data_IF_741532472425
#
_entry.id   IF_741532472425
#
_cell.length_a   1.000
_cell.length_b   1.000
_cell.length_c   1.000
_cell.angle_alpha   90.00
_cell.angle_beta   90.00
_cell.angle_gamma   90.00
#
_symmetry.space_group_name_H-M   'P 1'
#
loop_
_entity.id
_entity.type
_entity.pdbx_description
1 polymer ?
#
# COMPACT_ATOMS: atom_id res chain seq x y z
N UNK A 1 13.33 80.24 4.48
CA UNK A 1 14.37 79.50 4.89
C UNK A 1 14.15 78.63 4.96
N UNK A 2 15.06 77.74 4.38
CA UNK A 2 16.43 77.60 4.62
C UNK A 2 16.70 76.34 5.93
N UNK A 3 17.34 75.11 5.64
CA UNK A 3 17.57 74.37 6.20
C UNK A 3 18.53 73.22 5.89
N UNK A 4 20.07 73.30 6.18
CA UNK A 4 21.05 72.47 5.67
C UNK A 4 21.73 71.80 7.11
N UNK A 5 22.59 70.81 7.38
CA UNK A 5 22.86 69.75 6.44
C UNK A 5 23.00 68.83 7.48
N UNK A 6 23.17 66.86 7.04
CA UNK A 6 23.56 65.90 7.84
C UNK A 6 23.96 64.61 6.71
N UNK A 7 24.77 64.35 6.60
CA UNK A 7 25.01 62.99 5.42
C UNK A 7 26.03 61.97 6.65
N UNK A 8 25.62 60.56 6.45
CA UNK A 8 26.37 59.81 7.37
C UNK A 8 26.54 58.45 6.65
N UNK A 9 27.60 57.77 6.69
CA UNK A 9 28.46 56.80 5.49
C UNK A 9 28.29 55.74 5.06
N UNK A 10 28.88 55.73 3.55
CA UNK A 10 28.44 54.00 2.82
C UNK A 10 28.97 53.02 3.72
N UNK A 11 27.39 52.48 3.30
CA UNK A 11 28.00 51.00 3.63
C UNK A 11 28.73 50.17 2.40
N UNK A 12 29.64 49.40 3.46
CA UNK A 12 30.93 48.84 2.49
C UNK A 12 30.44 47.52 1.53
N UNK A 13 31.38 47.21 0.53
CA UNK A 13 31.00 45.52 -0.30
C UNK A 13 31.65 44.91 -0.09
N UNK A 14 31.60 43.95 1.57
CA UNK A 14 31.92 42.46 1.91
C UNK A 14 31.53 41.46 0.97
N UNK A 15 32.03 41.03 0.45
CA UNK A 15 32.22 39.93 -0.51
C UNK A 15 30.76 39.01 -0.23
N UNK A 16 30.25 38.06 -1.46
CA UNK A 16 29.28 36.65 -1.37
C UNK A 16 30.63 35.54 -0.86
N UNK A 17 30.33 35.13 0.38
CA UNK A 17 31.07 33.31 0.36
C UNK A 17 29.72 32.48 -0.53
N UNK A 18 30.20 32.45 -1.17
CA UNK A 18 29.15 31.10 -2.08
C UNK A 18 29.53 29.71 -1.37
N UNK A 19 28.67 29.53 -0.32
CA UNK A 19 29.21 27.93 -0.08
C UNK A 19 28.42 26.71 -0.70
N UNK A 20 28.88 26.72 -1.79
CA UNK A 20 28.66 25.24 -2.58
C UNK A 20 28.71 23.62 -1.70
N UNK A 21 27.05 23.09 -1.27
CA UNK A 21 27.85 21.58 -0.70
C UNK A 21 28.38 20.60 -1.64
N UNK A 22 29.87 20.48 -0.68
CA UNK A 22 30.70 19.48 -1.44
C UNK A 22 29.80 17.89 -0.89
N UNK A 23 30.01 17.28 -2.55
CA UNK A 23 29.52 15.98 -2.61
C UNK A 23 30.29 15.07 -1.92
N UNK A 24 30.33 13.81 -1.15
CA UNK A 24 30.89 12.66 -1.31
C UNK A 24 31.16 12.08 -2.26
N UNK A 25 32.32 10.91 -2.04
CA UNK A 25 33.14 10.85 -2.95
C UNK A 25 32.28 9.70 -4.14
N UNK A 26 33.38 9.22 -4.81
CA UNK A 26 32.90 8.23 -5.66
C UNK A 26 32.55 6.87 -5.04
N UNK A 27 32.01 5.65 -4.83
CA UNK A 27 32.10 4.78 -4.57
C UNK A 27 33.02 3.69 -5.64
N UNK A 28 33.68 3.08 -4.96
CA UNK A 28 34.73 1.64 -6.02
C UNK A 28 34.55 0.55 -5.63
N UNK A 29 33.51 0.36 -6.47
CA UNK A 29 33.36 -1.46 -7.03
C UNK A 29 34.66 -1.73 -7.89
N UNK A 30 35.09 -3.07 -7.46
CA UNK A 30 36.29 -3.46 -7.80
C UNK A 30 35.67 -4.31 -9.20
N UNK A 31 35.76 -4.43 -10.42
CA UNK A 31 35.83 -4.94 -11.31
C UNK A 31 36.56 -6.39 -11.33
N UNK A 32 35.78 -7.75 -11.24
CA UNK A 32 36.09 -8.94 -11.20
C UNK A 32 36.91 -9.47 -12.78
N UNK A 33 37.90 -9.63 -12.12
CA UNK A 33 38.35 -10.27 -14.12
C UNK A 33 38.29 -11.74 -13.70
N UNK A 34 37.68 -12.50 -14.61
CA UNK A 34 37.42 -13.84 -15.25
C UNK A 34 38.67 -14.63 -15.13
N UNK A 35 39.06 -15.18 -14.74
CA UNK A 35 40.28 -16.38 -15.37
C UNK A 35 39.71 -17.41 -16.20
N UNK A 36 40.52 -17.39 -16.99
CA UNK A 36 40.00 -19.01 -17.71
C UNK A 36 39.67 -19.91 -17.98
N UNK A 37 39.28 -20.84 -18.67
CA UNK A 37 38.53 -22.08 -18.81
C UNK A 37 39.66 -23.33 -17.99
N UNK A 38 38.71 -23.80 -17.11
CA UNK A 38 39.72 -25.62 -16.78
C UNK A 38 38.82 -26.36 -16.84
N UNK A 39 38.94 -27.31 -17.07
CA UNK A 39 37.77 -28.63 -16.51
C UNK A 39 38.22 -29.82 -16.05
N UNK A 40 37.11 -30.10 -15.40
CA UNK A 40 37.40 -31.27 -14.36
C UNK A 40 37.64 -31.19 -12.82
N UNK A 41 36.67 -31.40 -12.22
CA UNK A 41 36.57 -32.14 -11.16
C UNK A 41 35.04 -32.76 -10.69
N UNK A 42 34.95 -33.47 -10.47
CA UNK A 42 33.38 -34.08 -9.89
C UNK A 42 33.31 -35.05 -8.28
N UNK A 43 32.55 -34.54 -7.45
CA UNK A 43 32.31 -35.28 -5.83
C UNK A 43 33.32 -35.22 -4.52
N UNK A 44 32.27 -33.39 -4.44
CA UNK A 44 32.32 -34.10 -2.79
C UNK A 44 31.29 -33.09 -1.93
N UNK A 45 30.53 -33.61 -1.60
CA UNK A 45 29.11 -32.55 -0.75
C UNK A 45 29.84 -33.07 0.85
N UNK A 46 30.64 -31.01 0.51
CA UNK A 46 30.58 -30.97 2.60
C UNK A 46 29.82 -29.80 2.52
N UNK A 47 28.33 -30.27 2.97
CA UNK A 47 27.46 -29.29 3.45
C UNK A 47 28.25 -28.69 4.57
N UNK A 48 28.84 -27.29 4.22
CA UNK A 48 29.66 -26.65 5.40
C UNK A 48 28.12 -25.28 5.83
N UNK A 49 27.55 -26.01 7.27
CA UNK A 49 26.73 -25.50 7.72
C UNK A 49 27.65 -23.79 8.21
N UNK A 50 27.51 -22.99 7.40
CA UNK A 50 27.86 -21.87 7.38
C UNK A 50 26.73 -20.95 8.32
N UNK A 51 26.99 -21.07 9.97
CA UNK A 51 25.89 -20.10 10.52
C UNK A 51 26.33 -18.71 10.31
N UNK A 52 25.58 -18.28 9.93
CA UNK A 52 25.81 -16.81 8.91
C UNK A 52 24.73 -16.45 10.01
N UNK A 53 25.07 -15.49 11.14
CA UNK A 53 24.56 -14.75 12.01
C UNK A 53 23.45 -13.61 11.34
N UNK A 54 22.69 -14.46 10.26
CA UNK A 54 22.19 -13.02 9.83
C UNK A 54 20.81 -12.38 10.32
N UNK A 55 20.91 -10.95 10.19
CA UNK A 55 19.80 -10.14 10.73
C UNK A 55 20.20 -10.02 12.27
N UNK A 56 20.79 -8.43 12.15
CA UNK A 56 21.08 -7.55 13.91
C UNK A 56 22.59 -8.04 14.61
N UNK A 57 23.34 -7.07 15.05
CA UNK A 57 24.62 -7.87 16.15
C UNK A 57 23.97 -8.62 17.30
N UNK A 58 22.54 -8.44 17.32
CA UNK A 58 22.50 -9.17 18.56
C UNK A 58 20.91 -9.83 18.12
N UNK A 59 21.29 -11.14 17.84
CA UNK A 59 20.18 -12.08 17.84
C UNK A 59 20.72 -13.30 17.64
N UNK A 60 20.11 -14.19 18.56
CA UNK A 60 20.11 -15.88 18.35
C UNK A 60 19.27 -16.90 18.12
N UNK A 61 19.84 -17.71 17.55
CA UNK A 61 18.77 -18.45 16.56
C UNK A 61 19.19 -19.06 15.85
N UNK A 62 19.10 -19.72 14.70
CA UNK A 62 17.25 -20.28 14.25
C UNK A 62 17.07 -20.94 15.34
N UNK A 63 15.54 -20.54 16.01
CA UNK A 63 14.79 -22.00 17.11
C UNK A 63 13.94 -22.28 15.94
N UNK A 64 13.58 -23.08 15.93
CA UNK A 64 12.63 -24.26 14.86
C UNK A 64 13.18 -23.96 13.21
N UNK A 65 12.60 -24.64 12.71
CA UNK A 65 13.29 -24.28 11.38
C UNK A 65 12.09 -24.06 10.20
N UNK A 66 12.80 -23.38 9.25
CA UNK A 66 12.27 -22.74 7.84
C UNK A 66 13.11 -23.76 6.91
N UNK A 67 12.53 -25.12 6.69
CA UNK A 67 13.42 -25.16 5.25
C UNK A 67 12.53 -25.83 4.02
N UNK A 68 12.62 -25.04 2.61
CA UNK A 68 11.76 -24.79 1.53
C UNK A 68 12.46 -24.73 0.56
N UNK A 69 13.03 -25.83 0.06
CA UNK A 69 13.34 -25.83 -1.80
C UNK A 69 15.28 -25.86 -1.05
N UNK A 70 15.80 -24.65 -1.59
CA UNK A 70 17.45 -23.94 -1.12
C UNK A 70 17.16 -22.97 -0.34
N UNK A 71 16.01 -22.38 0.62
CA UNK A 71 15.78 -21.61 1.21
C UNK A 71 16.01 -22.33 3.06
N UNK A 72 16.77 -21.96 3.93
CA UNK A 72 16.56 -22.25 4.95
C UNK A 72 16.82 -21.06 6.40
N UNK A 73 16.30 -21.24 7.13
CA UNK A 73 16.04 -20.55 8.15
C UNK A 73 14.87 -20.86 9.41
N UNK A 74 14.45 -20.01 10.33
CA UNK A 74 13.76 -20.06 11.36
C UNK A 74 13.82 -18.62 12.30
N UNK A 75 13.02 -19.17 13.55
CA UNK A 75 13.03 -17.89 14.48
C UNK A 75 14.33 -17.12 15.20
N UNK A 76 14.21 -16.04 15.16
CA UNK A 76 15.42 -15.43 15.83
C UNK A 76 14.55 -14.59 17.38
N UNK A 77 15.71 -14.73 18.36
CA UNK A 77 15.60 -13.42 19.32
C UNK A 77 16.33 -12.35 19.19
N UNK A 78 16.41 -11.32 19.84
CA UNK A 78 17.23 -10.24 20.19
C UNK A 78 18.25 -10.83 21.43
N UNK A 79 19.61 -10.86 21.35
CA UNK A 79 20.55 -10.94 22.11
C UNK A 79 20.73 -10.67 23.26
N UNK A 80 20.16 -9.10 23.54
CA UNK A 80 19.79 -8.01 24.77
C UNK A 80 18.80 -8.58 25.58
N UNK A 81 17.64 -9.15 25.47
CA UNK A 81 16.36 -9.23 25.63
C UNK A 81 15.90 -10.65 25.81
N UNK A 82 16.14 -11.54 24.99
CA UNK A 82 15.98 -12.70 24.72
C UNK A 82 14.46 -12.77 23.97
N UNK A 83 14.23 -11.78 23.85
CA UNK A 83 12.22 -11.68 23.38
C UNK A 83 12.45 -11.98 21.61
N UNK A 84 11.38 -12.22 21.35
CA UNK A 84 11.46 -12.68 19.79
C UNK A 84 11.08 -11.74 18.78
N UNK A 85 12.44 -11.29 17.84
CA UNK A 85 12.64 -10.58 16.76
C UNK A 85 11.67 -10.48 15.83
N UNK A 86 11.92 -11.68 15.06
CA UNK A 86 11.58 -12.05 13.64
C UNK A 86 11.92 -13.43 13.23
N UNK A 87 11.10 -13.56 12.46
CA UNK A 87 11.82 -15.25 11.75
C UNK A 87 12.07 -14.82 10.15
N UNK A 88 13.48 -15.55 10.17
CA UNK A 88 14.02 -14.96 8.43
C UNK A 88 14.51 -16.11 8.07
N UNK A 89 14.45 -15.99 6.35
CA UNK A 89 15.06 -17.59 5.19
C UNK A 89 15.92 -16.91 4.31
N UNK A 90 16.65 -17.77 4.21
CA UNK A 90 18.20 -17.31 3.30
C UNK A 90 18.36 -18.30 2.40
N UNK A 91 18.95 -18.31 1.49
CA UNK A 91 18.66 -18.50 0.05
C UNK A 91 20.61 -18.32 -0.43
N UNK A 92 21.32 -19.04 -0.58
CA UNK A 92 22.28 -18.87 -1.25
C UNK A 92 22.33 -18.47 -2.62
N UNK A 93 23.45 -17.91 -3.68
CA UNK A 93 23.42 -17.57 -5.18
C UNK A 93 24.49 -17.99 -5.83
N UNK A 94 24.88 -18.45 -6.81
CA UNK A 94 26.19 -18.55 -7.19
C UNK A 94 27.16 -17.39 -7.89
N UNK A 95 26.47 -16.03 -7.45
CA UNK A 95 26.97 -15.01 -7.36
C UNK A 95 28.27 -14.04 -6.08
N UNK A 96 27.87 -15.25 -5.38
CA UNK A 96 28.45 -15.25 -3.76
C UNK A 96 27.57 -14.26 -3.09
N UNK A 97 26.36 -13.88 -3.49
CA UNK A 97 25.29 -12.80 -2.58
C UNK A 97 24.51 -13.94 -2.05
N UNK A 98 23.88 -14.26 -0.72
CA UNK A 98 23.12 -14.88 0.31
C UNK A 98 21.79 -13.97 -0.35
N UNK A 99 20.88 -13.84 -0.58
CA UNK A 99 19.17 -13.66 -0.50
C UNK A 99 18.51 -13.56 0.45
N UNK A 100 17.95 -12.95 1.66
CA UNK A 100 17.58 -12.95 3.17
C UNK A 100 16.18 -12.59 2.86
N UNK A 101 14.91 -13.33 3.39
CA UNK A 101 14.03 -12.40 3.55
C UNK A 101 13.81 -12.88 4.97
N UNK A 102 13.06 -11.84 5.49
CA UNK A 102 12.94 -11.50 6.86
C UNK A 102 11.20 -11.09 7.30
N UNK A 103 10.30 -11.94 8.25
CA UNK A 103 9.02 -11.16 8.63
C UNK A 103 9.31 -10.98 10.18
N UNK A 104 9.21 -9.82 10.89
CA UNK A 104 9.24 -9.76 11.92
C UNK A 104 8.13 -9.57 12.94
N UNK A 105 7.97 -9.30 14.15
CA UNK A 105 7.16 -9.46 15.16
C UNK A 105 6.01 -8.32 15.14
N UNK A 106 6.71 -7.31 14.37
CA UNK A 106 5.42 -6.22 13.46
C UNK A 106 4.92 -6.02 12.96
N UNK A 107 5.13 -7.25 11.94
CA UNK A 107 4.45 -7.64 10.14
C UNK A 107 5.50 -6.63 9.67
N UNK A 108 6.34 -6.37 9.44
CA UNK A 108 7.09 -5.43 8.74
C UNK A 108 7.80 -7.03 7.86
N UNK A 109 8.17 -6.92 6.53
CA UNK A 109 8.92 -7.85 5.62
C UNK A 109 9.89 -7.01 5.11
N UNK A 110 11.18 -7.89 4.83
CA UNK A 110 12.46 -7.32 4.60
C UNK A 110 12.83 -8.54 3.80
N UNK A 111 13.58 -7.85 2.94
CA UNK A 111 14.84 -8.60 2.12
C UNK A 111 16.19 -7.69 2.25
N UNK A 112 16.85 -8.94 2.19
CA UNK A 112 18.70 -8.88 2.70
C UNK A 112 19.21 -9.24 1.53
N UNK A 113 20.65 -8.29 1.24
CA UNK A 113 21.59 -8.86 0.27
C UNK A 113 22.77 -8.72 1.16
N UNK A 114 23.66 -9.95 1.43
CA UNK A 114 24.44 -10.30 2.34
C UNK A 114 25.71 -10.94 1.25
N UNK A 115 26.58 -10.77 1.84
CA UNK A 115 27.78 -11.24 1.13
C UNK A 115 29.25 -11.45 1.95
N UNK A 116 29.74 -12.59 1.94
CA UNK A 116 31.09 -12.05 3.39
C UNK A 116 32.19 -11.75 2.00
N UNK A 117 31.78 -11.22 1.37
CA UNK A 117 32.89 -9.78 0.02
C UNK A 117 32.06 -8.39 0.57
N UNK A 118 31.26 -8.56 1.11
CA UNK A 118 30.91 -6.69 1.57
C UNK A 118 31.53 -6.27 2.57
N UNK A 119 31.70 -4.76 2.46
CA UNK A 119 32.50 -4.42 3.73
C UNK A 119 31.82 -2.93 3.23
N UNK A 120 30.45 -2.55 4.09
CA UNK A 120 29.64 -1.48 4.41
C UNK A 120 30.08 -1.19 5.60
N UNK A 121 29.42 0.43 5.41
CA UNK A 121 29.49 0.86 7.04
C UNK A 121 28.04 1.03 7.55
N UNK A 122 28.22 1.16 8.87
CA UNK A 122 26.81 1.10 9.63
C UNK A 122 26.49 1.94 9.52
N UNK A 123 25.03 2.28 9.17
CA UNK A 123 24.54 3.26 8.92
C UNK A 123 24.32 3.73 7.05
N UNK A 124 24.98 3.18 6.61
CA UNK A 124 25.34 3.38 5.07
C UNK A 124 24.32 2.90 4.39
N UNK A 125 23.89 3.77 3.10
CA UNK A 125 22.22 3.37 2.63
C UNK A 125 22.66 3.56 1.18
N UNK A 126 21.61 2.66 0.54
CA UNK A 126 22.19 2.29 -0.92
C UNK A 126 20.30 1.83 -1.95
N UNK A 127 20.18 2.78 -2.74
CA UNK A 127 19.24 2.49 -3.62
C UNK A 127 19.03 1.44 -4.36
N UNK A 128 18.19 0.24 -4.39
CA UNK A 128 18.47 -1.09 -4.94
C UNK A 128 17.11 -1.39 -5.63
N UNK A 129 17.39 -1.06 -7.20
CA UNK A 129 16.15 -1.05 -8.19
C UNK A 129 16.02 -2.89 -8.49
N UNK A 130 14.89 -3.49 -8.09
CA UNK A 130 14.70 -4.74 -8.11
C UNK A 130 13.34 -4.89 -9.36
N UNK A 131 13.91 -5.72 -10.13
CA UNK A 131 12.72 -5.91 -11.61
C UNK A 131 12.63 -7.50 -11.11
N UNK A 132 11.35 -7.88 -11.20
CA UNK A 132 10.99 -9.22 -11.42
C UNK A 132 10.27 -9.62 -12.94
N UNK A 133 10.47 -11.02 -13.00
CA UNK A 133 10.42 -10.93 -14.45
C UNK A 133 10.23 -10.20 -15.52
N UNK A 134 11.06 -9.16 -15.40
CA UNK A 134 11.50 -8.56 -16.73
C UNK A 134 10.35 -7.08 -16.60
N UNK A 135 9.23 -7.57 -15.95
CA UNK A 135 8.17 -6.66 -15.82
C UNK A 135 8.27 -5.36 -14.59
N UNK A 136 7.97 -6.02 -13.28
CA UNK A 136 7.54 -5.28 -12.60
C UNK A 136 8.76 -4.72 -11.54
N UNK A 137 9.20 -3.77 -12.03
CA UNK A 137 10.24 -2.82 -11.10
C UNK A 137 9.93 -1.76 -9.91
N UNK A 138 10.43 -2.44 -8.68
CA UNK A 138 10.50 -1.54 -7.43
C UNK A 138 11.80 -1.32 -6.37
N UNK A 139 11.33 0.26 -6.39
CA UNK A 139 13.03 0.75 -5.65
C UNK A 139 12.83 0.71 -4.36
N UNK A 140 13.98 -0.06 -3.44
CA UNK A 140 14.38 -0.31 -2.41
C UNK A 140 15.09 0.15 -1.54
N UNK A 141 15.13 1.34 -0.18
CA UNK A 141 15.64 1.53 0.15
C UNK A 141 16.64 0.91 0.89
N UNK A 142 18.12 0.08 0.87
CA UNK A 142 18.26 -0.50 1.82
C UNK A 142 19.39 -0.27 2.63
N UNK A 143 19.69 -0.57 3.92
CA UNK A 143 20.40 -0.33 4.83
C UNK A 143 21.03 -0.85 5.51
N UNK A 144 22.63 -0.53 5.77
CA UNK A 144 23.44 -1.96 6.44
C UNK A 144 23.45 -1.54 7.55
N UNK A 145 22.98 -2.42 8.24
CA UNK A 145 23.25 -3.20 10.06
C UNK A 145 24.38 -3.67 10.15
N UNK A 146 24.62 -4.45 9.27
CA UNK A 146 25.99 -4.89 9.34
C UNK A 146 27.14 -4.75 8.55
N UNK A 147 28.45 -4.76 8.75
CA UNK A 147 29.41 -4.94 7.12
C UNK A 147 29.33 -5.20 6.50
N UNK A 148 28.64 -6.49 6.64
CA UNK A 148 28.19 -7.68 5.48
C UNK A 148 27.21 -7.87 4.60
N UNK A 149 26.06 -7.09 4.67
CA UNK A 149 25.00 -6.53 4.75
C UNK A 149 23.73 -5.60 4.71
N UNK A 150 23.28 -5.84 3.51
CA UNK A 150 22.23 -4.13 3.12
C UNK A 150 20.96 -4.89 3.36
N UNK A 151 20.16 -4.31 4.20
CA UNK A 151 18.54 -4.64 4.51
C UNK A 151 17.98 -3.91 4.13
N UNK A 152 16.66 -3.88 3.12
CA UNK A 152 15.74 -2.92 2.31
C UNK A 152 14.42 -3.90 3.64
N UNK A 153 13.73 -2.77 3.75
CA UNK A 153 12.20 -3.07 3.93
C UNK A 153 11.09 -3.62 2.64
N UNK A 154 10.39 -4.48 2.23
CA UNK A 154 9.97 -5.42 1.11
C UNK A 154 8.18 -4.44 1.92
N UNK A 155 7.53 -3.42 0.84
CA UNK A 155 6.28 -3.50 1.12
C UNK A 155 5.80 -4.10 0.34
N UNK A 156 4.49 -4.49 1.10
CA UNK A 156 3.86 -5.76 0.82
C UNK A 156 3.36 -6.06 -1.01
N UNK A 157 3.25 -4.87 -1.72
CA UNK A 157 3.43 -5.20 -3.12
C UNK A 157 4.61 -5.84 -3.20
N UNK A 158 5.63 -5.40 -3.36
CA UNK A 158 6.93 -6.28 -3.76
C UNK A 158 7.10 -7.17 -2.99
N UNK A 159 6.43 -7.60 -1.58
CA UNK A 159 6.54 -9.09 -0.77
C UNK A 159 5.19 -10.14 -2.12
N UNK A 160 4.13 -9.55 -2.32
CA UNK A 160 3.69 -10.83 -3.32
C UNK A 160 4.25 -11.23 -4.55
N UNK A 161 4.75 -10.06 -4.97
CA UNK A 161 5.33 -9.94 -6.59
C UNK A 161 7.05 -10.88 -6.21
N UNK A 162 7.50 -10.61 -5.23
CA UNK A 162 9.06 -11.78 -4.83
C UNK A 162 7.96 -13.20 -4.85
N UNK A 163 6.53 -13.29 -4.19
CA UNK A 163 6.32 -14.64 -3.88
C UNK A 163 6.29 -15.30 -5.09
N UNK A 164 5.89 -14.78 -5.92
CA UNK A 164 5.24 -15.29 -7.19
C UNK A 164 6.19 -15.29 -8.43
N UNK A 165 7.45 -14.11 -8.31
CA UNK A 165 8.27 -13.85 -9.79
C UNK A 165 8.95 -15.09 -9.64
N UNK A 166 9.75 -16.09 -10.62
CA UNK A 166 10.63 -16.74 -10.71
C UNK A 166 12.09 -16.17 -11.26
N UNK A 167 12.10 -15.30 -11.49
CA UNK A 167 13.64 -14.43 -11.68
C UNK A 167 13.03 -12.81 -10.87
N UNK A 168 14.61 -12.10 -10.02
CA UNK A 168 14.61 -11.21 -9.92
C UNK A 168 16.04 -10.89 -10.45
N UNK A 169 15.86 -9.12 -10.67
CA UNK A 169 17.31 -8.44 -11.04
C UNK A 169 17.48 -7.35 -10.22
N UNK A 170 18.14 -7.38 -9.27
CA UNK A 170 18.52 -6.64 -8.24
C UNK A 170 19.81 -5.80 -9.20
N UNK A 171 19.62 -4.11 -9.02
CA UNK A 171 20.54 -3.30 -9.67
C UNK A 171 20.80 -2.25 -8.43
N UNK A 172 22.11 -1.80 -8.29
CA UNK A 172 22.46 -0.72 -7.07
C UNK A 172 23.62 -0.16 -8.15
N UNK A 173 23.17 1.65 -8.78
CA UNK A 173 24.29 2.07 -9.55
C UNK A 173 24.67 1.13 -10.61
N UNK A 174 25.44 0.59 -11.02
CA UNK A 174 26.08 -0.02 -11.83
C UNK A 174 26.39 -1.66 -11.86
N UNK A 175 26.46 -1.65 -10.33
CA UNK A 175 25.99 -3.32 -10.02
C UNK A 175 24.71 -4.09 -10.37
N UNK A 176 24.25 -5.55 -11.00
CA UNK A 176 23.67 -6.27 -11.22
C UNK A 176 23.87 -7.69 -10.97
N UNK A 177 22.55 -7.83 -9.97
CA UNK A 177 22.87 -9.00 -9.76
C UNK A 177 21.39 -9.93 -10.27
N UNK A 178 21.31 -10.96 -10.71
CA UNK A 178 20.23 -11.63 -10.94
C UNK A 178 20.43 -13.07 -9.92
N UNK A 179 18.66 -13.28 -9.79
CA UNK A 179 18.36 -13.88 -8.87
C UNK A 179 17.55 -15.38 -9.35
N UNK A 180 17.82 -16.30 -9.51
CA UNK A 180 16.86 -17.25 -10.19
C UNK A 180 15.81 -17.48 -8.73
N UNK A 181 14.42 -17.45 -8.71
CA UNK A 181 13.51 -17.33 -7.97
C UNK A 181 13.03 -18.62 -7.56
N UNK A 182 13.19 -19.62 -6.67
CA UNK A 182 12.80 -20.91 -6.22
C UNK A 182 12.03 -21.11 -5.03
N UNK A 183 10.77 -21.52 -4.80
CA UNK A 183 10.21 -21.55 -3.69
C UNK A 183 9.68 -20.38 -3.05
N UNK A 184 9.89 -19.35 -3.33
CA UNK A 184 9.28 -17.87 -2.59
C UNK A 184 7.84 -18.14 -1.90
N UNK A 185 7.08 -18.63 -2.78
CA UNK A 185 5.10 -18.74 -2.34
C UNK A 185 5.48 -19.59 -0.72
N UNK A 186 5.89 -20.66 -1.16
CA UNK A 186 6.22 -21.47 0.81
C UNK A 186 7.10 -21.14 1.44
N UNK A 187 8.25 -20.14 1.35
CA UNK A 187 9.03 -19.45 2.02
C UNK A 187 8.27 -17.94 2.95
N UNK A 188 7.45 -17.35 2.07
CA UNK A 188 6.74 -16.30 2.72
C UNK A 188 5.72 -16.97 3.52
N UNK A 189 5.23 -18.45 3.07
CA UNK A 189 3.76 -19.01 3.74
C UNK A 189 4.68 -19.16 5.43
N UNK A 190 5.77 -20.04 5.29
CA UNK A 190 6.50 -20.60 6.22
C UNK A 190 7.42 -19.44 7.11
N UNK A 191 7.61 -18.27 6.81
CA UNK A 191 7.97 -16.93 7.54
C UNK A 191 6.64 -16.81 8.59
N UNK A 192 5.25 -16.68 7.77
CA UNK A 192 4.48 -16.04 8.39
C UNK A 192 4.15 -17.16 9.32
N UNK A 193 4.11 -18.47 8.81
CA UNK A 193 3.61 -19.77 10.28
C UNK A 193 4.35 -19.38 11.19
N UNK A 194 5.90 -19.45 11.14
CA UNK A 194 6.96 -19.02 11.65
C UNK A 194 6.55 -17.63 12.87
N UNK A 195 6.18 -16.67 12.19
CA UNK A 195 5.80 -15.47 13.39
C UNK A 195 4.73 -16.05 13.86
N UNK A 196 3.72 -16.61 13.36
CA UNK A 196 2.27 -16.85 14.32
C UNK A 196 2.02 -17.82 15.33
N UNK A 197 3.22 -18.79 14.96
CA UNK A 197 3.23 -19.55 16.00
C UNK A 197 4.51 -19.29 17.02
N UNK A 198 5.21 -18.57 17.01
CA UNK A 198 6.13 -18.53 17.72
C UNK A 198 5.69 -17.45 18.65
N UNK A 199 4.52 -16.10 18.39
CA UNK A 199 3.78 -15.22 19.13
C UNK A 199 2.73 -15.93 20.36
N UNK A 200 2.53 -17.47 19.42
CA UNK A 200 1.51 -18.07 20.29
C UNK A 200 2.09 -18.74 21.32
N UNK A 201 3.10 -19.74 21.15
CA UNK A 201 3.27 -20.56 21.78
C UNK A 201 4.68 -20.44 22.28
N UNK A 202 5.46 -19.54 21.88
CA UNK A 202 7.07 -19.11 22.78
C UNK A 202 8.30 -19.55 21.43
N UNK A 203 9.16 -18.91 22.02
CA UNK A 203 10.41 -19.49 21.13
C UNK A 203 11.05 -20.73 21.55
N UNK A 204 11.12 -21.04 22.81
CA UNK A 204 11.06 -22.52 23.85
C UNK A 204 10.15 -23.95 22.41
N UNK A 205 9.02 -23.84 22.10
CA UNK A 205 8.34 -24.34 21.63
C UNK A 205 8.24 -24.11 19.79
N UNK A 206 9.35 -23.48 19.17
CA UNK A 206 9.60 -23.37 18.47
C UNK A 206 10.26 -24.34 17.38
N UNK A 207 9.48 -25.03 16.53
CA UNK A 207 9.24 -26.48 15.62
C UNK A 207 9.58 -26.40 13.95
N UNK A 208 8.89 -27.23 13.14
CA UNK A 208 9.21 -27.11 12.05
C UNK A 208 7.99 -26.24 11.33
N UNK A 209 8.47 -25.38 10.58
CA UNK A 209 7.74 -23.90 10.24
C UNK A 209 6.90 -24.24 8.46
N UNK A 210 7.69 -25.70 8.30
CA UNK A 210 7.11 -25.64 7.04
C UNK A 210 6.24 -26.87 6.84
N UNK A 211 5.75 -27.55 7.65
CA UNK A 211 4.74 -28.57 7.66
C UNK A 211 3.03 -28.39 7.72
N UNK A 212 2.77 -26.64 7.22
CA UNK A 212 1.63 -26.33 6.84
C UNK A 212 2.03 -25.30 5.47
N UNK A 213 3.12 -25.82 4.73
CA UNK A 213 3.68 -25.19 3.17
C UNK A 213 3.91 -25.71 2.21
N UNK A 214 3.94 -27.23 2.10
CA UNK A 214 3.79 -28.21 1.21
C UNK A 214 2.85 -29.78 1.40
N UNK A 215 1.72 -29.86 0.52
CA UNK A 215 1.96 -30.39 -0.88
C UNK A 215 0.96 -30.31 -1.57
N UNK A 216 1.17 -30.29 -2.86
CA UNK A 216 0.30 -30.25 -4.17
C UNK A 216 -0.28 -31.28 -5.10
N UNK A 217 -1.46 -31.29 -5.69
CA UNK A 217 -1.79 -31.72 -7.02
C UNK A 217 -2.81 -33.43 -6.38
N UNK A 218 -3.55 -33.70 -7.63
CA UNK A 218 -4.78 -34.20 -7.66
C UNK A 218 -4.49 -36.55 -7.53
N UNK A 219 -4.94 -36.74 -7.32
CA UNK A 219 -5.04 -38.33 -7.55
C UNK A 219 -6.90 -38.07 -7.75
N UNK A 220 -6.98 -38.46 -9.08
CA UNK A 220 -8.98 -39.00 -9.32
C UNK A 220 -9.43 -39.99 -8.49
N UNK A 221 -10.40 -39.91 -7.90
CA UNK A 221 -11.42 -40.49 -7.92
C UNK A 221 -13.22 -40.45 -7.70
N UNK A 222 -13.91 -40.93 -8.88
CA UNK A 222 -14.73 -40.56 -9.84
C UNK A 222 -16.38 -40.64 -9.52
N UNK A 223 -17.01 -39.54 -9.16
CA UNK A 223 -18.24 -39.55 -8.49
C UNK A 223 -18.63 -38.03 -9.46
N UNK A 224 -20.23 -38.05 -9.96
CA UNK A 224 -20.60 -36.81 -11.17
C UNK A 224 -20.73 -35.83 -10.01
N UNK A 225 -20.80 -34.43 -11.29
CA UNK A 225 -20.73 -33.05 -11.12
C UNK A 225 -22.14 -33.22 -11.20
N UNK A 226 -22.90 -31.40 -10.97
CA UNK A 226 -22.61 -30.30 -10.63
C UNK A 226 -22.46 -29.38 -9.41
N UNK A 227 -22.31 -28.17 -8.97
CA UNK A 227 -21.64 -27.22 -9.72
C UNK A 227 -20.08 -26.90 -9.18
N UNK A 228 -19.08 -25.60 -9.64
CA UNK A 228 -18.06 -25.40 -9.32
C UNK A 228 -18.19 -24.50 -8.52
N UNK A 229 -17.04 -24.76 -7.25
CA UNK A 229 -16.10 -23.85 -6.04
C UNK A 229 -15.14 -23.12 -6.56
N UNK A 230 -15.52 -21.59 -6.69
CA UNK A 230 -14.20 -21.02 -7.23
C UNK A 230 -12.84 -21.19 -5.94
N UNK A 231 -11.75 -20.41 -6.25
CA UNK A 231 -10.57 -19.92 -5.31
C UNK A 231 -11.21 -18.55 -4.36
N UNK A 232 -11.34 -18.75 -3.15
CA UNK A 232 -11.72 -17.90 -2.17
C UNK A 232 -11.09 -16.55 -2.05
N UNK A 233 -12.20 -15.95 -2.99
CA UNK A 233 -12.36 -14.67 -3.22
C UNK A 233 -11.98 -13.68 -1.98
N UNK A 234 -11.40 -12.51 -1.81
CA UNK A 234 -10.92 -11.72 -0.71
C UNK A 234 -12.66 -11.18 -0.81
N UNK A 235 -12.50 -10.16 0.57
CA UNK A 235 -13.63 -9.49 0.88
C UNK A 235 -13.19 -7.82 0.59
N UNK A 236 -13.71 -7.27 -0.39
CA UNK A 236 -13.00 -6.00 -1.06
C UNK A 236 -14.15 -4.79 -0.55
N UNK A 237 -13.98 -3.67 -0.12
CA UNK A 237 -14.76 -2.60 0.44
C UNK A 237 -14.73 -1.48 0.73
N UNK A 238 -16.04 -0.48 0.40
CA UNK A 238 -15.76 0.84 0.12
C UNK A 238 -17.01 1.80 0.46
N UNK A 239 -17.11 3.00 0.22
CA UNK A 239 -18.37 3.47 0.18
C UNK A 239 -19.09 4.55 -1.20
N UNK A 240 -20.40 3.82 -0.20
CA UNK A 240 -21.06 4.63 -2.18
C UNK A 240 -22.29 5.65 -1.59
N UNK A 241 -22.64 6.23 -2.04
CA UNK A 241 -23.92 7.25 -2.12
C UNK A 241 -24.91 7.41 -3.22
N UNK A 242 -26.56 7.04 -2.93
CA UNK A 242 -27.68 7.23 -3.45
C UNK A 242 -27.21 8.88 -4.77
N UNK A 243 -27.53 9.11 -5.60
CA UNK A 243 -27.59 10.23 -6.48
C UNK A 243 -29.08 10.60 -7.11
N UNK A 244 -29.71 9.68 -6.94
CA UNK A 244 -31.45 9.46 -7.70
C UNK A 244 -31.89 9.24 -6.48
N UNK A 245 -33.55 8.85 -7.37
CA UNK A 245 -34.53 8.19 -6.53
C UNK A 245 -34.51 6.92 -6.81
N UNK A 246 -34.25 6.77 -8.37
CA UNK A 246 -34.29 5.34 -9.15
C UNK A 246 -32.90 4.53 -8.61
N UNK A 247 -32.27 4.70 -7.45
CA UNK A 247 -31.63 4.10 -7.23
C UNK A 247 -30.02 3.73 -7.40
N UNK A 248 -29.50 4.85 -8.71
CA UNK A 248 -28.22 5.52 -9.08
C UNK A 248 -27.40 5.69 -7.82
N UNK A 249 -26.43 4.87 -7.65
CA UNK A 249 -25.44 5.23 -6.99
C UNK A 249 -23.88 5.28 -7.26
N UNK A 250 -23.47 6.58 -6.55
CA UNK A 250 -21.86 6.82 -6.89
C UNK A 250 -20.98 6.23 -6.11
N UNK A 251 -20.21 5.32 -6.86
CA UNK A 251 -18.30 5.12 -5.75
C UNK A 251 -17.10 5.32 -6.61
N UNK A 252 -16.41 4.94 -6.07
CA UNK A 252 -15.15 4.87 -7.35
C UNK A 252 -15.23 3.96 -7.95
N UNK A 253 -14.49 3.92 -8.89
CA UNK A 253 -13.84 2.91 -10.46
C UNK A 253 -13.07 2.00 -9.19
N UNK A 254 -12.13 2.44 -8.63
CA UNK A 254 -11.12 1.28 -7.72
C UNK A 254 -11.94 0.28 -6.39
N UNK A 255 -13.49 1.42 -6.18
CA UNK A 255 -13.92 0.44 -5.09
C UNK A 255 -14.28 -0.89 -5.52
N UNK A 256 -14.49 -1.17 -6.86
CA UNK A 256 -15.74 -1.99 -7.78
C UNK A 256 -14.52 -2.83 -8.36
N UNK A 257 -13.40 -2.09 -8.75
CA UNK A 257 -12.37 -2.48 -9.94
C UNK A 257 -12.05 -4.09 -9.03
N UNK A 258 -12.05 -5.08 -10.17
CA UNK A 258 -11.55 -6.47 -9.60
C UNK A 258 -12.56 -7.40 -9.19
N UNK A 259 -13.88 -6.87 -8.73
CA UNK A 259 -15.18 -7.42 -7.88
C UNK A 259 -15.43 -8.76 -9.25
N UNK A 260 -16.07 -9.81 -8.36
CA UNK A 260 -16.26 -11.55 -8.77
C UNK A 260 -17.12 -11.92 -8.36
N UNK A 261 -18.54 -12.20 -8.91
CA UNK A 261 -19.36 -12.00 -8.76
C UNK A 261 -20.47 -11.01 -8.53
N UNK A 262 -21.82 -11.02 -7.07
CA UNK A 262 -22.06 -9.57 -6.75
C UNK A 262 -20.85 -8.77 -6.23
N UNK A 263 -21.36 -7.13 -6.60
CA UNK A 263 -21.44 -6.20 -5.66
C UNK A 263 -22.68 -6.14 -4.85
N UNK A 264 -22.12 -5.54 -3.79
CA UNK A 264 -23.64 -5.87 -2.74
C UNK A 264 -23.33 -4.28 -2.30
N UNK A 265 -24.70 -3.41 -2.11
CA UNK A 265 -24.74 -2.42 -1.34
C UNK A 265 -25.81 -2.43 0.38
N UNK A 266 -25.07 -1.56 1.30
CA UNK A 266 -25.70 -1.85 2.83
C UNK A 266 -26.07 -1.14 3.21
N UNK A 267 -26.85 0.26 3.63
CA UNK A 267 -27.28 1.17 4.18
C UNK A 267 -27.45 0.56 5.97
N UNK A 268 -26.80 1.43 6.82
CA UNK A 268 -26.40 1.05 8.32
C UNK A 268 -28.13 0.62 8.73
N UNK A 269 -28.11 -0.69 8.75
CA UNK A 269 -28.69 -1.73 9.84
C UNK A 269 -29.71 -2.08 8.93
N UNK A 270 -29.86 -1.90 7.80
CA UNK A 270 -30.47 -3.21 6.59
C UNK A 270 -30.08 -4.32 6.32
N UNK A 271 -30.67 -4.78 5.05
CA UNK A 271 -29.94 -6.23 4.70
C UNK A 271 -29.26 -5.67 3.07
N UNK A 272 -28.18 -6.34 2.78
CA UNK A 272 -27.49 -6.31 1.81
C UNK A 272 -28.15 -6.04 0.19
N UNK A 273 -28.26 -5.17 -0.57
CA UNK A 273 -28.87 -5.50 -2.02
C UNK A 273 -27.69 -5.40 -3.08
N UNK A 274 -27.96 -6.63 -3.97
CA UNK A 274 -27.24 -6.71 -5.16
C UNK A 274 -27.21 -5.55 -5.95
N UNK A 275 -26.08 -4.59 -6.43
CA UNK A 275 -26.47 -3.51 -7.34
C UNK A 275 -25.84 -4.09 -8.56
N UNK A 276 -25.91 -3.33 -9.73
CA UNK A 276 -25.35 -3.71 -11.18
C UNK A 276 -24.61 -2.57 -11.67
N UNK A 277 -23.68 -2.69 -11.90
CA UNK A 277 -22.64 -2.05 -12.71
C UNK A 277 -23.34 -0.94 -13.97
N UNK A 278 -23.78 0.62 -14.12
CA UNK A 278 -24.09 0.91 -15.10
C UNK A 278 -23.21 1.79 -15.99
N UNK A 279 -21.91 2.30 -15.24
CA UNK A 279 -20.76 2.79 -15.99
C UNK A 279 -19.68 2.83 -14.99
N UNK A 280 -18.71 2.90 -15.43
CA UNK A 280 -17.52 3.38 -14.85
C UNK A 280 -15.87 3.75 -15.50
N UNK A 281 -15.39 5.09 -15.00
CA UNK A 281 -14.55 5.37 -15.37
C UNK A 281 -13.36 5.34 -14.42
N UNK A 282 -12.40 4.50 -15.19
CA UNK A 282 -10.79 4.07 -14.92
C UNK A 282 -10.12 5.53 -14.54
N UNK A 283 -10.30 6.36 -15.55
CA UNK A 283 -9.27 7.51 -15.60
C UNK A 283 -9.60 8.56 -14.45
N UNK A 284 -11.24 8.90 -13.80
CA UNK A 284 -11.01 10.11 -13.19
C UNK A 284 -11.71 9.29 -11.86
N UNK A 285 -11.49 8.29 -12.02
CA UNK A 285 -11.99 6.95 -10.75
C UNK A 285 -13.50 7.36 -9.86
N UNK A 286 -14.24 6.79 -10.96
CA UNK A 286 -15.26 7.14 -10.72
C UNK A 286 -16.22 5.64 -11.41
N UNK A 287 -17.41 5.48 -10.14
CA UNK A 287 -18.31 4.46 -10.85
C UNK A 287 -19.78 4.58 -10.40
N UNK A 288 -20.61 3.84 -11.79
CA UNK A 288 -22.12 3.98 -11.11
C UNK A 288 -22.57 2.63 -10.68
N UNK A 289 -23.19 2.65 -9.58
CA UNK A 289 -24.33 1.33 -9.53
C UNK A 289 -25.32 1.79 -9.38
N UNK A 290 -25.99 0.48 -9.87
CA UNK A 290 -27.82 0.66 -9.58
C UNK A 290 -28.76 -0.49 -9.03
N UNK A 291 -29.45 -0.13 -7.83
CA UNK A 291 -30.39 -0.77 -7.32
C UNK A 291 -31.00 -2.01 -7.82
N UNK A 292 -31.46 -2.63 -7.00
CA UNK A 292 -32.83 -3.50 -7.73
C UNK A 292 -34.02 -2.23 -8.22
N UNK A 293 -34.48 -2.49 -9.38
CA UNK A 293 -35.53 -1.69 -10.09
C UNK A 293 -36.89 -1.29 -9.58
N UNK A 294 -36.63 -2.53 -7.84
CA UNK A 294 -37.97 -2.37 -7.30
C UNK A 294 -37.47 -1.89 -6.15
N UNK A 295 -36.75 -1.26 -5.77
CA UNK A 295 -35.91 -0.49 -4.77
C UNK A 295 -36.04 1.22 -4.84
N UNK A 296 -37.01 2.02 -4.34
CA UNK A 296 -37.54 3.84 -4.60
C UNK A 296 -36.14 4.04 -3.29
N UNK A 297 -35.26 4.99 -3.73
CA UNK A 297 -35.00 6.11 -2.59
C UNK A 297 -35.81 6.90 -2.14
N UNK A 298 -36.50 7.69 -0.74
CA UNK A 298 -36.71 8.50 0.27
C UNK A 298 -36.04 9.58 -0.77
N UNK A 299 -34.60 9.91 -0.10
CA UNK A 299 -33.53 10.81 0.54
C UNK A 299 -32.49 10.26 -0.67
N UNK A 300 -32.11 11.23 -1.15
CA UNK A 300 -30.33 11.10 -1.90
C UNK A 300 -29.33 12.31 -1.90
N UNK A 301 -28.28 11.95 -2.02
CA UNK A 301 -27.64 13.33 -2.34
C UNK A 301 -27.98 14.44 -3.34
N UNK A 302 -27.66 15.81 -3.00
CA UNK A 302 -27.59 16.73 -3.47
C UNK A 302 -26.27 17.44 -3.65
N UNK A 303 -25.89 17.57 -5.27
CA UNK A 303 -24.86 18.11 -5.49
C UNK A 303 -24.92 19.63 -5.20
N UNK A 304 -23.71 20.44 -4.70
CA UNK A 304 -23.56 21.49 -4.74
C UNK A 304 -23.12 22.10 -6.53
N UNK A 305 -24.38 23.21 -6.64
CA UNK A 305 -24.10 24.11 -8.23
C UNK A 305 -23.23 24.51 -8.00
N UNK A 306 -23.11 25.34 -7.21
CA UNK A 306 -21.61 26.85 -7.11
C UNK A 306 -20.64 25.74 -6.35
N UNK A 307 -19.54 26.74 -7.11
CA UNK A 307 -18.20 25.95 -6.49
C UNK A 307 -17.47 26.22 -4.96
N UNK A 308 -17.00 24.76 -4.35
CA UNK A 308 -16.16 25.22 -3.15
C UNK A 308 -14.54 26.01 -3.04
N UNK A 309 -14.35 26.55 -2.53
CA UNK A 309 -13.30 27.39 -1.83
C UNK A 309 -12.27 27.28 -1.23
N UNK A 310 -11.53 27.10 -1.11
CA UNK A 310 -10.05 27.13 0.08
C UNK A 310 -10.74 27.64 1.44
N UNK A 311 -10.50 26.66 2.97
CA UNK A 311 -10.59 26.98 4.17
C UNK A 311 -12.64 26.81 3.59
N UNK A 312 -13.33 26.64 3.04
CA UNK A 312 -14.66 26.04 2.90
C UNK A 312 -14.92 24.87 4.17
N UNK A 313 -15.52 24.72 5.44
CA UNK A 313 -15.89 23.73 6.24
C UNK A 313 -16.61 22.32 5.27
N UNK A 314 -15.99 21.15 5.49
CA UNK A 314 -16.46 19.96 5.22
C UNK A 314 -16.44 18.42 5.86
N UNK A 315 -17.75 18.05 5.20
CA UNK A 315 -17.58 16.51 6.51
C UNK A 315 -17.40 15.48 4.76
N UNK A 316 -17.01 14.26 5.67
CA UNK A 316 -16.71 13.15 4.56
C UNK A 316 -17.35 12.15 5.74
N UNK A 317 -17.99 11.44 5.64
CA UNK A 317 -19.00 10.14 5.29
C UNK A 317 -18.74 9.33 4.53
N UNK A 318 -18.23 7.51 5.44
CA UNK A 318 -18.16 6.63 4.66
C UNK A 318 -18.00 5.46 5.65
N UNK A 319 -17.71 4.19 5.68
CA UNK A 319 -17.36 2.64 5.87
C UNK A 319 -15.95 2.20 6.25
N UNK A 320 -14.85 3.21 7.03
CA UNK A 320 -13.36 2.93 7.23
C UNK A 320 -13.21 1.73 8.10
N UNK A 321 -12.43 1.01 7.33
CA UNK A 321 -12.29 -0.48 7.65
C UNK A 321 -13.14 -1.58 8.39
N UNK A 322 -14.02 -1.59 7.88
CA UNK A 322 -16.10 -2.03 7.81
C UNK A 322 -15.30 -3.54 8.44
N UNK A 323 -15.90 -4.20 9.76
CA UNK A 323 -15.70 -5.46 9.90
C UNK A 323 -14.09 -5.59 11.05
N UNK A 324 -13.74 -4.39 11.21
CA UNK A 324 -12.30 -4.32 11.51
C UNK A 324 -12.32 -3.57 12.87
N UNK A 325 -13.22 -2.22 12.31
CA UNK A 325 -12.80 -0.88 13.38
C UNK A 325 -14.63 -0.73 14.05
N UNK A 326 -15.75 -0.63 12.58
CA UNK A 326 -16.85 -0.60 13.51
C UNK A 326 -17.76 -1.29 12.26
N UNK A 327 -18.67 -1.49 12.25
CA UNK A 327 -19.94 -1.75 11.18
C UNK A 327 -20.93 -0.70 10.79
N UNK A 328 -20.95 0.28 11.13
CA UNK A 328 -21.48 1.52 11.01
C UNK A 328 -20.28 2.64 10.72
N UNK A 329 -21.41 3.38 9.86
CA UNK A 329 -20.45 4.77 9.11
C UNK A 329 -19.79 5.26 10.14
N UNK A 330 -18.32 6.31 9.83
CA UNK A 330 -17.78 6.88 10.42
C UNK A 330 -18.15 8.66 9.78
N UNK A 331 -18.03 9.74 10.73
CA UNK A 331 -18.44 11.28 10.19
C UNK A 331 -16.92 11.56 10.80
N UNK A 332 -16.14 12.56 9.88
CA UNK A 332 -15.19 12.98 9.99
C UNK A 332 -15.28 14.69 9.41
N UNK A 333 -14.78 15.52 10.01
CA UNK A 333 -14.80 17.45 9.94
C UNK A 333 -13.35 17.87 9.15
N UNK A 334 -13.21 18.37 8.33
CA UNK A 334 -12.25 19.33 8.23
C UNK A 334 -12.18 20.71 7.19
N UNK A 335 -11.88 20.96 6.35
CA UNK A 335 -11.76 22.20 5.43
C UNK A 335 -10.99 21.61 4.01
N UNK A 336 -11.75 22.17 2.90
CA UNK A 336 -10.96 22.29 1.62
C UNK A 336 -9.87 22.99 1.53
N UNK A 337 -8.55 22.23 1.70
CA UNK A 337 -7.35 22.64 1.85
C UNK A 337 -6.87 23.30 0.67
N UNK A 338 -7.19 22.55 -0.49
CA UNK A 338 -7.19 23.19 -1.85
C UNK A 338 -8.11 22.74 -2.81
N UNK A 339 -7.81 23.65 -3.63
CA UNK A 339 -8.29 23.36 -4.96
C UNK A 339 -8.37 22.50 -6.59
N UNK A 340 -6.60 21.70 -6.05
CA UNK A 340 -6.06 21.25 -6.78
C UNK A 340 -5.64 20.03 -6.10
N UNK A 341 -5.60 18.92 -6.75
CA UNK A 341 -4.86 17.39 -6.17
C UNK A 341 -3.48 17.21 -6.36
N UNK A 342 -2.61 16.39 -6.31
CA UNK A 342 -1.28 16.51 -6.37
C UNK A 342 -0.78 16.72 -8.04
N UNK A 343 0.30 17.46 -7.71
CA UNK A 343 0.94 18.04 -9.04
C UNK A 343 0.22 19.06 -10.00
N UNK A 344 -0.67 19.74 -8.77
CA UNK A 344 -1.99 20.44 -9.86
C UNK A 344 -3.16 19.88 -10.59
N UNK A 345 -3.06 18.60 -10.11
CA UNK A 345 -4.80 17.91 -10.83
C UNK A 345 -5.65 18.84 -10.10
N UNK A 346 -6.54 19.49 -11.14
CA UNK A 346 -7.22 20.24 -11.42
C UNK A 346 -8.85 19.75 -11.27
N UNK A 347 -8.76 17.74 -11.15
CA UNK A 347 -9.85 16.81 -10.70
C UNK A 347 -10.28 17.14 -9.74
N UNK A 348 -9.44 16.88 -8.73
CA UNK A 348 -9.53 16.88 -7.13
C UNK A 348 -9.27 18.09 -6.44
N UNK A 349 -10.03 18.28 -5.06
CA UNK A 349 -9.71 18.75 -3.88
C UNK A 349 -8.68 17.88 -3.38
N UNK A 350 -8.28 19.14 -2.38
CA UNK A 350 -6.84 18.52 -0.92
C UNK A 350 -8.77 18.85 0.16
N UNK A 351 -8.25 17.92 1.01
CA UNK A 351 -9.14 18.57 1.97
C UNK A 351 -8.35 17.47 3.78
N UNK A 352 -8.60 18.20 4.27
CA UNK A 352 -8.24 18.38 5.97
C UNK A 352 -8.63 16.70 6.67
N UNK A 353 -9.56 16.94 6.25
CA UNK A 353 -10.70 15.61 7.06
C UNK A 353 -10.39 14.55 7.12
N UNK A 354 -9.80 13.80 8.34
CA UNK A 354 -9.31 12.54 8.05
C UNK A 354 -10.32 11.36 7.44
N UNK A 355 -9.19 10.34 6.42
CA UNK A 355 -9.78 10.10 5.26
C UNK A 355 -9.06 8.55 5.74
N UNK A 356 -9.48 7.34 5.43
CA UNK A 356 -9.11 5.61 5.99
C UNK A 356 -9.45 4.94 4.62
N UNK A 357 -8.90 4.08 4.56
CA UNK A 357 -9.28 2.75 3.79
C UNK A 357 -10.83 2.52 3.95
N UNK A 358 -11.69 2.42 2.80
CA UNK A 358 -13.35 2.28 3.58
C UNK A 358 -14.26 3.39 3.04
N UNK A 359 -13.58 4.58 3.20
CA UNK A 359 -14.30 5.88 2.85
C UNK A 359 -14.47 6.25 1.43
N UNK A 360 -13.26 5.59 0.72
CA UNK A 360 -13.25 5.54 -0.74
C UNK A 360 -14.80 5.67 -1.24
N UNK A 361 -15.37 6.48 -2.49
CA UNK A 361 -16.42 6.41 -2.84
C UNK A 361 -17.90 7.28 -2.24
N UNK A 362 -17.49 7.35 -0.64
CA UNK A 362 -18.20 8.10 0.14
C UNK A 362 -18.15 9.71 0.20
N UNK A 363 -19.26 10.10 -0.06
CA UNK A 363 -19.39 11.49 -0.38
C UNK A 363 -18.94 12.42 0.87
N UNK A 364 -18.34 13.55 0.32
CA UNK A 364 -17.53 14.77 0.66
C UNK A 364 -18.84 16.15 0.74
N UNK A 365 -19.37 16.31 2.25
CA UNK A 365 -19.97 17.49 2.03
C UNK A 365 -19.85 18.86 2.23
N UNK A 366 -20.62 20.07 2.02
CA UNK A 366 -20.03 21.37 3.00
C UNK A 366 -21.18 21.45 3.82
N UNK A 367 -20.89 22.40 4.94
CA UNK A 367 -21.85 22.64 5.99
C UNK A 367 -23.16 23.12 5.84
N UNK A 368 -23.65 23.11 4.22
CA UNK A 368 -24.78 23.12 4.18
C UNK A 368 -25.36 21.68 3.80
N UNK A 369 -24.72 20.46 4.04
CA UNK A 369 -25.45 19.26 3.57
C UNK A 369 -25.37 18.94 2.02
N UNK A 370 -24.76 19.59 1.19
CA UNK A 370 -24.68 19.82 -0.26
C UNK A 370 -23.14 18.54 -0.47
N UNK A 371 -23.29 17.80 -1.53
CA UNK A 371 -21.69 17.34 -1.98
C UNK A 371 -21.20 17.90 -2.50
N UNK A 372 -20.08 18.17 -2.31
CA UNK A 372 -18.71 19.12 -2.74
C UNK A 372 -17.66 18.47 -3.39
N UNK A 373 -17.89 16.66 -3.32
CA UNK A 373 -16.85 16.00 -3.80
C UNK A 373 -17.10 14.50 -3.80
N UNK A 374 -16.14 13.34 -4.49
CA UNK A 374 -16.30 12.00 -3.79
C UNK A 374 -15.01 11.66 -3.39
N UNK A 375 -14.54 11.00 -2.05
CA UNK A 375 -13.89 11.05 -1.46
C UNK A 375 -13.00 9.63 -2.13
N UNK A 376 -11.51 10.10 -2.51
CA UNK A 376 -11.29 9.11 -3.49
C UNK A 376 -10.18 8.36 -2.38
N UNK A 377 -9.57 8.85 -1.78
CA UNK A 377 -8.13 8.40 -0.98
C UNK A 377 -7.42 9.60 0.34
N UNK A 378 -6.44 9.20 0.39
CA UNK A 378 -5.18 9.51 1.16
C UNK A 378 -3.64 9.82 0.11
N UNK A 379 -3.28 10.97 0.48
CA UNK A 379 -1.82 10.94 -0.27
C UNK A 379 -1.07 9.48 -0.10
N UNK A 380 -0.29 8.93 -0.86
CA UNK A 380 0.42 8.12 -0.46
C UNK A 380 1.78 8.19 0.83
N UNK A 381 1.41 7.99 1.63
CA UNK A 381 2.15 8.96 2.57
C UNK A 381 3.45 8.48 2.96
N UNK A 382 3.76 7.28 3.16
CA UNK A 382 5.01 6.09 3.11
C UNK A 382 6.00 6.45 1.62
N UNK A 383 5.12 6.95 0.40
CA UNK A 383 6.17 7.53 -0.55
C UNK A 383 6.49 8.40 -0.39
N UNK A 384 5.43 9.35 0.07
CA UNK A 384 6.27 10.77 0.43
C UNK A 384 7.66 10.84 1.55
N UNK A 385 6.62 9.98 2.76
CA UNK A 385 7.87 10.28 3.42
C UNK A 385 9.14 9.77 3.31
N UNK A 386 9.43 8.64 2.09
CA UNK A 386 10.63 8.05 1.68
C UNK A 386 11.25 9.20 1.10
N UNK A 387 10.19 10.04 0.20
CA UNK A 387 10.75 11.29 -0.73
C UNK A 387 11.01 12.23 0.08
N UNK A 388 11.04 12.49 1.27
CA UNK A 388 10.90 14.07 2.24
C UNK A 388 11.53 13.96 3.37
N UNK A 389 11.56 12.75 3.72
CA UNK A 389 11.96 12.12 5.35
C UNK A 389 10.87 12.74 6.37
N UNK A 390 9.90 13.08 5.84
CA UNK A 390 8.63 13.68 6.89
C UNK A 390 7.46 12.59 6.18
N UNK A 391 6.39 12.28 7.17
CA UNK A 391 5.29 11.74 6.96
C UNK A 391 3.97 12.83 6.90
N UNK A 392 3.63 12.78 5.81
CA UNK A 392 2.64 13.89 5.04
C UNK A 392 1.55 13.37 6.09
N UNK A 393 0.53 14.49 7.07
CA UNK A 393 -0.31 14.32 7.88
C UNK A 393 -1.65 14.92 7.13
N UNK A 394 -2.85 14.42 7.38
CA UNK A 394 -4.31 15.29 7.06
C UNK A 394 -3.26 15.97 5.06
N UNK A 395 -3.49 15.28 4.94
CA UNK A 395 -3.54 15.16 3.38
C UNK A 395 -4.40 13.96 2.17
N UNK A 396 -5.67 14.53 2.16
CA UNK A 396 -6.66 13.61 1.99
C UNK A 396 -7.23 14.18 0.63
N UNK A 397 -8.16 13.43 -0.43
CA UNK A 397 -8.11 14.05 -1.68
C UNK A 397 -9.71 13.36 -1.85
N UNK A 398 -10.66 14.15 -2.63
CA UNK A 398 -11.72 14.32 -3.16
C UNK A 398 -12.12 14.16 -4.52
N UNK A 399 -12.56 13.82 -5.26
CA UNK A 399 -12.64 14.37 -6.98
C UNK A 399 -13.81 15.59 -6.81
N UNK A 400 -13.76 16.72 -7.59
CA UNK A 400 -14.92 17.31 -7.47
C UNK A 400 -15.71 17.13 -8.27
N UNK A 401 -16.95 18.29 -7.85
CA UNK A 401 -18.11 18.06 -8.39
C UNK A 401 -18.74 18.13 -10.25
N UNK A 402 -17.63 18.97 -10.69
CA UNK A 402 -17.78 19.02 -11.96
C UNK A 402 -17.13 17.42 -12.43
N UNK A 403 -16.06 17.10 -12.24
CA UNK A 403 -16.42 15.53 -13.28
C UNK A 403 -17.20 14.84 -12.73
N UNK A 404 -17.57 14.89 -11.44
CA UNK A 404 -18.82 14.06 -11.16
C UNK A 404 -19.59 14.41 -11.80
N UNK A 405 -20.70 15.44 -11.97
CA UNK A 405 -21.34 16.06 -13.09
C UNK A 405 -21.40 15.67 -14.27
N UNK A 406 -20.58 15.49 -14.90
CA UNK A 406 -19.75 15.46 -16.53
C UNK A 406 -20.21 13.99 -16.22
N UNK A 407 -19.43 13.11 -15.51
CA UNK A 407 -19.35 11.98 -15.46
C UNK A 407 -21.22 10.85 -15.07
N UNK A 408 -21.78 12.14 -14.40
CA UNK A 408 -23.02 11.51 -14.28
C UNK A 408 -24.35 11.78 -15.68
N UNK A 409 -24.02 13.03 -16.36
CA UNK A 409 -24.46 13.70 -17.74
C UNK A 409 -24.18 12.42 -18.72
N UNK A 410 -23.07 12.27 -18.70
CA UNK A 410 -22.12 11.18 -19.59
C UNK A 410 -23.05 9.62 -19.90
N UNK A 411 -23.86 9.86 -18.25
CA UNK A 411 -24.46 8.22 -18.15
C UNK A 411 -25.85 8.52 -18.31
N UNK A 412 -26.25 9.67 -18.35
CA UNK A 412 -27.71 10.31 -18.55
C UNK A 412 -28.50 9.48 -17.27
N UNK A 413 -27.85 9.75 -16.29
CA UNK A 413 -28.15 9.81 -14.80
C UNK A 413 -28.82 10.83 -14.71
N UNK A 414 -30.25 11.36 -13.82
CA UNK A 414 -30.83 12.72 -13.37
C UNK A 414 -29.99 12.55 -12.08
N UNK A 415 -29.65 13.73 -11.39
CA UNK A 415 -29.20 13.95 -10.38
C UNK A 415 -29.98 15.43 -10.09
N UNK A 416 -30.08 15.59 -8.21
CA UNK A 416 -30.60 16.90 -7.96
C UNK A 416 -29.14 17.80 -7.73
N UNK A 417 -28.88 18.97 -8.10
CA UNK A 417 -28.26 20.26 -7.67
C UNK A 417 -29.55 20.76 -6.53
N UNK A 418 -28.55 21.40 -5.51
CA UNK A 418 -29.07 22.72 -4.94
C UNK A 418 -27.95 23.95 -4.63
N UNK A 419 -28.49 24.97 -4.17
CA UNK A 419 -27.47 26.27 -3.72
C UNK A 419 -27.18 25.94 -2.11
N UNK A 420 -26.18 26.63 -1.85
CA UNK A 420 -25.61 26.75 -0.71
C UNK A 420 -26.69 27.57 0.15
N UNK A 421 -27.35 26.78 1.29
CA UNK A 421 -28.94 27.62 1.78
C UNK A 421 -27.79 28.13 3.51
N UNK A 422 -28.46 27.79 4.97
CA UNK A 422 -27.92 27.53 5.79
C UNK A 422 -27.03 26.79 6.54
N UNK A 423 -25.99 27.09 7.20
CA UNK A 423 -25.29 26.22 7.29
C UNK A 423 -25.76 25.12 8.61
N UNK A 424 -25.58 24.05 8.27
CA UNK A 424 -26.23 23.04 9.10
C UNK A 424 -25.47 22.29 10.17
N UNK A 425 -25.66 21.34 11.22
CA UNK A 425 -24.61 21.09 12.29
C UNK A 425 -23.96 19.47 11.71
N UNK A 426 -22.95 19.38 11.72
CA UNK A 426 -22.23 17.72 11.49
C UNK A 426 -23.45 16.72 11.98
N UNK A 427 -24.18 16.90 12.89
CA UNK A 427 -25.22 15.61 13.67
C UNK A 427 -26.09 15.60 12.29
N UNK A 428 -26.70 16.87 11.85
CA UNK A 428 -27.93 16.93 10.81
C UNK A 428 -27.80 16.10 9.62
N UNK A 429 -26.44 17.23 9.05
CA UNK A 429 -25.28 16.37 7.31
C UNK A 429 -25.39 14.68 8.19
N UNK A 430 -25.09 14.38 9.26
CA UNK A 430 -24.72 12.95 9.20
C UNK A 430 -26.01 12.05 9.42
N UNK A 431 -27.01 12.91 10.16
CA UNK A 431 -28.51 11.75 10.08
C UNK A 431 -29.05 12.22 8.82
N UNK A 432 -28.92 12.94 7.96
CA UNK A 432 -29.77 13.56 6.80
C UNK A 432 -29.02 12.56 5.66
N UNK A 433 -27.70 11.92 5.70
CA UNK A 433 -26.65 11.51 4.97
C UNK A 433 -26.83 9.70 5.22
N UNK A 434 -27.48 9.49 6.23
CA UNK A 434 -27.71 7.55 6.66
C UNK A 434 -28.53 7.09 5.75
N UNK A 435 -29.42 7.63 5.44
CA UNK A 435 -30.45 6.89 4.65
C UNK A 435 -30.39 6.90 2.84
N UNK A 436 -29.30 7.17 2.55
CA UNK A 436 -28.71 6.76 1.48
C UNK A 436 -27.05 6.74 0.82
N UNK A 437 -26.23 6.89 1.85
CA UNK A 437 -24.71 6.53 2.05
C UNK A 437 -24.77 4.99 2.64
N UNK A 438 -24.29 4.13 1.73
CA UNK A 438 -23.94 3.04 2.11
C UNK A 438 -22.65 2.50 1.94
N UNK A 439 -22.21 1.27 2.72
CA UNK A 439 -21.15 0.37 1.95
C UNK A 439 -21.31 -0.27 1.31
N UNK A 440 -20.22 -0.19 0.38
CA UNK A 440 -20.24 -1.27 -0.75
C UNK A 440 -19.22 -1.82 -0.71
N UNK A 441 -19.60 -3.44 -0.97
CA UNK A 441 -18.85 -4.38 -1.08
C UNK A 441 -18.37 -5.57 -1.80
N UNK A 442 -17.60 -6.31 -1.76
CA UNK A 442 -17.73 -7.67 -2.99
C UNK A 442 -16.65 -8.34 -2.84
N UNK A 443 -16.56 -9.43 -3.57
CA UNK A 443 -15.59 -10.84 -3.53
C UNK A 443 -14.82 -10.11 -4.96
N UNK A 444 -13.14 -10.35 -4.37
CA UNK A 444 -12.09 -9.61 -5.41
C UNK A 444 -11.59 -10.66 -5.63
N UNK A 445 -11.28 -10.85 -7.05
CA UNK A 445 -10.35 -11.67 -7.36
C UNK A 445 -8.71 -11.10 -6.95
N UNK A 446 -8.08 -12.18 -6.86
CA UNK A 446 -6.43 -11.90 -6.60
C UNK A 446 -5.85 -11.07 -7.63
N UNK A 447 -6.45 -11.22 -9.01
CA UNK A 447 -5.41 -10.61 -10.18
C UNK A 447 -5.61 -8.84 -10.09
N UNK A 448 -6.61 -8.56 -9.46
CA UNK A 448 -7.16 -7.18 -9.72
C UNK A 448 -6.91 -6.23 -8.80
N UNK A 449 -7.22 -6.54 -7.23
CA UNK A 449 -6.27 -6.17 -6.55
C UNK A 449 -4.73 -6.15 -6.78
N UNK A 450 -4.51 -5.90 -7.75
CA UNK A 450 -2.94 -6.05 -7.70
C UNK A 450 -2.43 -4.89 -8.81
N UNK A 451 -4.03 -4.12 -9.32
CA UNK A 451 -3.35 -3.29 -10.25
C UNK A 451 -3.31 -2.04 -9.79
N UNK A 452 -3.51 -1.69 -8.22
CA UNK A 452 -3.86 -0.45 -7.55
C UNK A 452 -2.47 0.06 -6.54
#
# INVERSE_FOLDING_TARGET
>A
MQGRIAAGPPHDRGRQLTVAPRLPSRIRWMRVRLPGVGMWLRSLVVAFVLQVSVVGANAAGPFGTVNVGNWIGGAFSNDETGAFSHCAATAPYASGVILVVGYNSVGTWTLAFASPSYRFNKGESAAIDVTFDGREQARLYATAYQSNMLTAVMPLNVVRTFQKASLMVATAGRAVLNFDLTSTGPVIAALTNCVSKVKADGLDKAGDFTKGAAKPAATAEKQAAPPSGGKPARARSGTGFVVSTGGHIVTNHHVIDGCVGDIKGNLTGEAAMVLRIVSSDANNDLALLQAPSTTTFKDFARIRDRSIRSGDSVVAIGFPYHGILTSDFSVTTGIVSSLSGMRNDSRFLQISAPVQPGNSGGPLFDGTGQVVGVVTGKIPALRIAVATGNIPENINFAIKTGMLRDFLDNSIVPYQTAEPKSELKTTDIAVNARPYTMLISCNATEQADAKR
#
